data_IF_876703626739
#
_entry.id   IF_876703626739
#
_cell.length_a   1.000
_cell.length_b   1.000
_cell.length_c   1.000
_cell.angle_alpha   90.00
_cell.angle_beta   90.00
_cell.angle_gamma   90.00
#
_symmetry.space_group_name_H-M   'P 1'
#
loop_
_entity.id
_entity.type
_entity.pdbx_description
1 polymer ?
#
# COMPACT_ATOMS: atom_id res chain seq x y z
N UNK A 1 1.72 -7.87 -14.49
CA UNK A 1 1.24 -6.31 -14.41
C UNK A 1 1.41 -5.48 -13.81
N UNK A 2 2.12 -4.18 -14.60
CA UNK A 2 2.46 -2.76 -13.86
C UNK A 2 1.22 -2.41 -13.96
N UNK A 3 1.70 -0.26 -13.70
CA UNK A 3 0.41 0.17 -13.34
C UNK A 3 -0.28 0.45 -14.69
N UNK A 4 0.65 0.91 -16.07
CA UNK A 4 0.47 1.43 -17.35
C UNK A 4 -0.78 0.12 -17.99
N UNK A 5 -0.28 -1.32 -17.90
CA UNK A 5 -1.24 -2.08 -18.03
C UNK A 5 -2.34 -2.65 -17.26
N UNK A 6 -2.50 -1.74 -15.91
CA UNK A 6 -3.70 -1.26 -15.20
C UNK A 6 -4.65 -0.61 -15.50
N UNK A 7 -3.83 0.23 -16.57
CA UNK A 7 -4.84 1.11 -16.27
C UNK A 7 -5.88 0.90 -17.98
N UNK A 8 -5.00 0.24 -18.84
CA UNK A 8 -5.93 -0.12 -19.83
C UNK A 8 -6.60 -1.48 -19.65
N UNK A 9 -6.01 -1.91 -18.70
CA UNK A 9 -7.43 -2.90 -18.27
C UNK A 9 -8.98 -2.36 -17.99
N UNK A 10 -8.21 -1.55 -17.23
CA UNK A 10 -9.33 -0.21 -16.57
C UNK A 10 -10.25 0.27 -17.43
N UNK A 11 -9.30 0.85 -18.59
CA UNK A 11 -9.99 1.53 -19.77
C UNK A 11 -10.71 0.80 -20.82
N UNK A 12 -10.20 -0.07 -20.88
CA UNK A 12 -11.07 -1.50 -21.39
C UNK A 12 -12.30 -2.31 -20.99
N UNK A 13 -12.16 -2.21 -19.93
CA UNK A 13 -13.47 -2.67 -18.69
C UNK A 13 -14.54 -1.48 -18.87
N UNK A 14 -14.20 -0.13 -18.57
CA UNK A 14 -14.64 0.78 -18.34
C UNK A 14 -15.69 2.01 -19.64
N UNK A 15 -14.80 1.78 -20.83
CA UNK A 15 -15.02 2.27 -22.19
C UNK A 15 -14.73 3.75 -21.72
N UNK A 16 -13.88 4.17 -20.35
CA UNK A 16 -13.65 5.53 -20.48
C UNK A 16 -12.14 5.63 -21.02
N UNK A 17 -11.53 6.98 -21.59
CA UNK A 17 -10.39 7.14 -22.09
C UNK A 17 -9.23 7.33 -20.91
N UNK A 18 -8.16 6.68 -21.73
CA UNK A 18 -6.76 6.42 -20.68
C UNK A 18 -6.66 7.28 -20.18
N UNK A 19 -6.67 8.98 -20.66
CA UNK A 19 -5.91 9.80 -19.86
C UNK A 19 -7.00 9.78 -18.53
N UNK A 20 -8.13 9.68 -18.78
CA UNK A 20 -9.20 9.78 -17.40
C UNK A 20 -8.92 8.37 -16.68
N UNK A 21 -8.64 7.26 -17.12
CA UNK A 21 -8.20 6.09 -16.40
C UNK A 21 -7.00 6.82 -15.12
N UNK A 22 -6.14 6.97 -16.17
CA UNK A 22 -5.27 7.17 -15.98
C UNK A 22 -4.83 8.37 -14.09
N UNK A 23 -5.82 9.51 -14.64
CA UNK A 23 -6.08 10.37 -13.58
C UNK A 23 -6.53 9.69 -12.20
N UNK A 24 -7.56 8.91 -12.87
CA UNK A 24 -8.39 7.85 -11.28
C UNK A 24 -7.58 7.18 -10.70
N UNK A 25 -6.67 6.46 -11.57
CA UNK A 25 -5.89 5.37 -10.75
C UNK A 25 -4.42 6.27 -9.77
N UNK A 26 -4.07 7.63 -10.16
CA UNK A 26 -3.34 8.05 -9.66
C UNK A 26 -3.88 9.10 -8.31
N UNK A 27 -4.94 9.02 -8.60
CA UNK A 27 -5.72 9.54 -7.65
C UNK A 27 -5.85 8.78 -6.32
N UNK A 28 -6.73 7.47 -6.40
CA UNK A 28 -6.58 6.44 -5.55
C UNK A 28 -5.47 6.16 -4.63
N UNK A 29 -3.95 5.96 -6.10
CA UNK A 29 -2.95 5.79 -4.88
C UNK A 29 -2.59 7.26 -4.04
N UNK A 30 -2.47 7.97 -4.32
CA UNK A 30 -2.12 9.66 -3.89
C UNK A 30 -3.44 9.55 -2.41
N UNK A 31 -4.77 8.74 -2.48
CA UNK A 31 -5.61 8.92 -1.58
C UNK A 31 -5.32 7.73 -0.38
N UNK A 32 -4.95 6.67 -1.04
CA UNK A 32 -4.39 6.03 0.14
C UNK A 32 -3.11 5.98 0.69
N UNK A 33 -2.02 6.46 -0.05
CA UNK A 33 -0.91 7.51 0.97
C UNK A 33 -1.32 7.97 1.76
N UNK A 34 -1.95 9.46 1.78
CA UNK A 34 -2.42 10.25 2.12
C UNK A 34 -3.01 9.44 3.50
N UNK A 35 -3.77 8.93 3.44
CA UNK A 35 -4.77 8.07 4.16
C UNK A 35 -3.79 7.68 5.34
N UNK A 36 -2.73 6.90 4.73
CA UNK A 36 -1.39 5.99 5.83
C UNK A 36 -1.06 6.79 6.49
N UNK A 37 -0.72 8.27 5.88
CA UNK A 37 0.39 8.99 6.72
C UNK A 37 -0.20 9.83 7.61
N UNK A 38 -1.52 9.68 7.82
CA UNK A 38 -2.71 10.75 8.59
C UNK A 38 -2.43 9.36 10.16
N UNK A 39 -2.02 8.09 9.83
CA UNK A 39 -2.64 7.15 10.56
C UNK A 39 -4.17 6.28 10.25
N UNK A 40 -4.66 6.46 9.04
CA UNK A 40 -5.69 6.06 8.60
C UNK A 40 -5.47 4.82 8.08
N UNK A 41 -7.18 4.22 8.30
CA UNK A 41 -6.53 2.58 7.80
C UNK A 41 -7.68 2.98 6.29
N UNK A 42 -7.29 2.23 5.25
CA UNK A 42 -7.87 2.43 3.87
C UNK A 42 -8.23 1.17 3.70
N UNK A 43 -10.01 1.04 4.43
CA UNK A 43 -10.69 -0.65 4.10
C UNK A 43 -11.72 -0.84 3.09
N UNK A 44 -11.43 -1.30 2.01
CA UNK A 44 -11.83 -1.72 0.96
C UNK A 44 -12.62 -3.07 1.04
N UNK A 45 -13.84 -2.77 1.08
CA UNK A 45 -14.90 -4.04 1.53
C UNK A 45 -14.69 -5.31 0.18
N UNK A 46 -14.51 -6.65 1.11
CA UNK A 46 -14.25 -7.86 -0.27
C UNK A 46 -12.79 -7.48 -0.83
N UNK A 47 -12.29 -6.32 -0.82
CA UNK A 47 -10.66 -6.69 -1.25
C UNK A 47 -9.67 -7.04 -0.35
N UNK A 48 -9.57 -5.77 0.58
CA UNK A 48 -8.96 -5.68 1.73
C UNK A 48 -8.35 -4.59 2.19
N UNK A 49 -7.41 -4.35 3.42
CA UNK A 49 -7.21 -3.12 4.00
C UNK A 49 -5.79 -2.78 3.94
N UNK A 50 -5.42 -1.53 3.70
CA UNK A 50 -4.47 -0.78 3.82
C UNK A 50 -4.06 -0.39 5.02
N UNK A 51 -2.90 -0.83 5.69
CA UNK A 51 -2.81 -0.26 7.50
C UNK A 51 -1.20 0.30 7.87
N UNK A 52 -0.98 1.29 8.36
CA UNK A 52 0.26 1.62 8.34
C UNK A 52 0.43 0.65 9.89
N UNK A 53 1.51 0.23 10.30
CA UNK A 53 2.11 -0.48 11.41
C UNK A 53 3.24 -0.23 11.77
N UNK A 54 2.75 0.68 12.94
CA UNK A 54 3.90 1.40 13.96
C UNK A 54 4.79 0.42 14.58
N UNK A 55 6.11 0.36 13.94
CA UNK A 55 7.27 -0.43 15.03
C UNK A 55 8.19 0.68 15.44
N UNK A 56 8.07 0.22 16.80
CA UNK A 56 8.57 1.36 18.29
C UNK A 56 10.28 1.29 17.40
N UNK A 57 11.15 2.46 18.48
CA UNK A 57 12.27 2.58 18.03
C UNK A 57 12.80 0.84 18.79
N UNK A 58 14.26 0.80 18.97
CA UNK A 58 14.98 -0.39 19.27
C UNK A 58 16.27 -0.16 19.25
N UNK A 59 17.33 -0.87 19.76
CA UNK A 59 18.22 -1.00 20.20
C UNK A 59 18.81 -2.14 19.48
N UNK A 60 19.55 -1.50 18.14
CA UNK A 60 20.53 -2.81 17.30
C UNK A 60 22.29 -2.67 17.94
N UNK A 61 22.64 -3.35 17.47
CA UNK A 61 24.51 -3.49 16.84
C UNK A 61 25.01 -3.54 15.54
N UNK A 62 25.58 -2.58 15.29
CA UNK A 62 26.95 -2.89 14.55
C UNK A 62 27.24 -4.03 14.03
N UNK A 63 27.09 -5.02 12.87
CA UNK A 63 28.48 -6.02 13.31
C UNK A 63 29.46 -6.17 12.88
N UNK A 64 30.03 -5.05 12.63
CA UNK A 64 31.35 -4.48 12.30
C UNK A 64 32.22 -3.87 13.55
N UNK A 65 31.39 -3.14 14.30
CA UNK A 65 31.97 -3.01 15.52
C UNK A 65 31.69 -3.25 17.12
N UNK A 66 30.61 -3.51 16.62
CA UNK A 66 30.00 -4.31 17.73
C UNK A 66 29.46 -2.52 19.14
N UNK A 67 29.18 -1.72 18.06
CA UNK A 67 28.76 -1.02 18.91
C UNK A 67 27.27 -0.90 19.12
N UNK A 68 26.51 -0.26 19.95
CA UNK A 68 25.21 0.00 20.28
C UNK A 68 24.82 1.09 19.07
N UNK A 69 23.42 0.63 17.67
CA UNK A 69 23.01 1.98 17.37
C UNK A 69 21.07 1.98 17.79
N UNK A 70 20.73 3.12 17.55
CA UNK A 70 19.92 3.10 17.94
C UNK A 70 18.86 3.00 16.50
N UNK A 71 17.84 2.16 16.06
CA UNK A 71 17.04 2.25 15.28
C UNK A 71 15.97 2.98 15.28
N UNK A 72 15.40 4.17 14.51
CA UNK A 72 14.29 4.97 15.54
C UNK A 72 12.80 4.49 14.85
N UNK A 73 11.96 4.41 15.37
CA UNK A 73 10.39 4.18 15.31
C UNK A 73 10.00 4.80 14.11
N UNK A 74 9.45 3.68 13.51
CA UNK A 74 9.14 4.45 11.97
C UNK A 74 7.91 3.48 11.61
N UNK A 75 6.92 3.65 10.45
CA UNK A 75 5.74 3.12 10.36
C UNK A 75 6.02 2.30 8.88
N UNK A 76 5.19 1.35 8.59
CA UNK A 76 5.44 0.22 7.48
C UNK A 76 4.34 0.10 6.98
N UNK A 77 3.87 0.38 5.75
CA UNK A 77 2.78 0.29 4.96
C UNK A 77 2.53 -1.21 4.48
N UNK A 78 1.19 -1.69 5.21
CA UNK A 78 1.16 -3.10 4.96
C UNK A 78 -0.22 -3.35 4.41
N UNK A 79 -0.72 -4.37 3.57
CA UNK A 79 -1.70 -4.76 3.08
C UNK A 79 -1.88 -6.30 3.71
N UNK A 80 -3.69 -6.00 4.00
CA UNK A 80 -4.43 -7.48 4.24
C UNK A 80 -5.34 -7.81 3.82
N UNK A 81 -5.27 -8.88 2.48
CA UNK A 81 -6.13 -9.06 1.98
C UNK A 81 -7.18 -9.31 2.54
N UNK A 82 -8.54 -9.46 1.73
CA UNK A 82 -9.90 -9.75 2.27
C UNK A 82 -10.05 -11.18 1.97
N UNK A 83 -11.02 -11.71 2.82
CA UNK A 83 -11.70 -13.48 2.61
C UNK A 83 -12.24 -13.06 1.05
N UNK A 84 -12.88 -12.23 0.49
CA UNK A 84 -13.08 -12.41 -1.54
C UNK A 84 -11.74 -12.37 -1.86
N UNK A 85 -11.01 -11.89 -1.70
CA UNK A 85 -10.10 -11.88 -2.28
C UNK A 85 -8.89 -12.93 -2.41
N UNK A 86 -8.62 -13.47 -1.07
CA UNK A 86 -8.15 -14.77 -1.03
C UNK A 86 -8.93 -15.66 -1.15
N UNK A 87 -10.22 -16.11 -1.26
CA UNK A 87 -10.76 -17.39 -1.88
C UNK A 87 -10.80 -16.69 -3.60
N UNK A 88 -10.32 -15.78 -4.40
CA UNK A 88 -10.62 -15.57 -5.77
C UNK A 88 -9.06 -16.24 -6.41
N UNK A 89 -7.90 -15.99 -5.45
CA UNK A 89 -6.76 -16.48 -6.13
C UNK A 89 -6.63 -17.92 -5.51
N UNK A 90 -7.17 -18.87 -4.77
CA UNK A 90 -6.77 -19.90 -4.18
C UNK A 90 -8.40 -20.81 -4.76
#
# INVERSE_FOLDING_TARGET
MNKNDMIDTVAERTGLAKSDVARAVEAVLASVTEALQKGDTVALSGFGNFVAKSRAARTGRNPRTGESITIPASRVPSFKAGKALKDAVN
#
